data_IF_962443110834
#
_entry.id   IF_962443110834
#
_cell.length_a   1.000
_cell.length_b   1.000
_cell.length_c   1.000
_cell.angle_alpha   90.00
_cell.angle_beta   90.00
_cell.angle_gamma   90.00
#
_symmetry.space_group_name_H-M   'P 1'
#
loop_
_entity.id
_entity.type
_entity.pdbx_description
1 polymer ?
#
# COMPACT_ATOMS: atom_id res chain seq x y z
N UNK A 1 -3.60 -29.45 -19.30
CA UNK A 1 -2.66 -28.59 -20.31
C UNK A 1 -2.58 -27.34 -20.21
N UNK A 2 -0.79 -27.10 -19.86
CA UNK A 2 -0.46 -25.81 -19.11
C UNK A 2 -0.43 -24.52 -20.32
N UNK A 3 -0.88 -23.81 -21.26
CA UNK A 3 -0.82 -22.86 -22.05
C UNK A 3 0.34 -21.98 -22.03
N UNK A 4 1.58 -22.38 -22.15
CA UNK A 4 2.40 -21.48 -21.74
C UNK A 4 2.50 -19.94 -22.70
N UNK A 5 2.32 -19.33 -21.80
CA UNK A 5 2.00 -17.86 -22.61
C UNK A 5 3.56 -17.36 -23.00
N UNK A 6 3.65 -17.70 -24.31
CA UNK A 6 4.56 -16.97 -25.11
C UNK A 6 4.14 -15.74 -25.35
N UNK A 7 5.18 -14.43 -25.28
CA UNK A 7 5.07 -12.98 -25.45
C UNK A 7 5.55 -12.65 -27.02
N UNK A 8 4.27 -12.24 -27.81
CA UNK A 8 4.78 -12.00 -29.34
C UNK A 8 5.76 -11.13 -28.99
N UNK A 9 6.99 -11.68 -29.87
CA UNK A 9 8.31 -10.92 -30.55
C UNK A 9 7.79 -10.22 -31.44
N UNK A 10 7.07 -8.87 -31.31
CA UNK A 10 7.11 -7.80 -32.46
C UNK A 10 8.67 -7.47 -32.60
N UNK A 11 9.47 -7.33 -33.42
CA UNK A 11 10.64 -7.10 -34.19
C UNK A 11 11.04 -5.40 -34.17
N UNK A 12 10.07 -4.83 -33.52
CA UNK A 12 10.35 -3.14 -33.41
C UNK A 12 10.02 -2.51 -31.84
N UNK A 13 10.65 -3.46 -30.56
CA UNK A 13 10.74 -2.70 -29.70
C UNK A 13 12.40 -2.36 -29.45
N UNK A 14 12.74 -1.41 -30.21
CA UNK A 14 13.61 0.04 -29.76
C UNK A 14 14.34 -0.77 -28.97
N UNK A 15 15.52 -0.88 -28.34
CA UNK A 15 16.65 -0.95 -27.96
C UNK A 15 16.46 0.01 -26.64
N UNK A 16 15.56 -0.04 -25.42
CA UNK A 16 15.09 0.17 -24.39
C UNK A 16 16.57 0.24 -23.63
N UNK A 17 16.87 1.73 -23.71
CA UNK A 17 17.69 2.58 -22.95
C UNK A 17 17.61 2.02 -21.21
N UNK A 18 18.23 1.78 -20.54
CA UNK A 18 17.82 0.78 -19.33
C UNK A 18 17.15 2.28 -18.30
N UNK A 19 16.19 2.30 -17.61
CA UNK A 19 16.12 3.48 -17.22
C UNK A 19 17.02 3.97 -15.86
N UNK A 20 17.02 5.06 -16.17
CA UNK A 20 18.31 5.75 -15.07
C UNK A 20 18.69 5.44 -13.56
N UNK A 21 17.24 4.63 -12.77
CA UNK A 21 17.72 3.70 -11.94
C UNK A 21 18.02 2.69 -11.72
N UNK A 22 18.62 1.67 -13.30
CA UNK A 22 19.28 0.75 -13.19
C UNK A 22 20.86 1.20 -13.38
N UNK A 23 21.55 1.04 -12.64
CA UNK A 23 22.93 1.31 -13.03
C UNK A 23 23.88 -0.10 -12.79
N UNK A 24 25.06 -0.24 -13.14
CA UNK A 24 25.80 -1.29 -13.72
C UNK A 24 25.82 -2.40 -12.71
N UNK A 25 25.68 -1.86 -11.02
CA UNK A 25 25.49 -2.45 -9.56
C UNK A 25 24.17 -2.83 -9.56
N UNK A 26 23.06 -2.53 -10.27
CA UNK A 26 21.89 -2.78 -9.95
C UNK A 26 21.08 -1.66 -9.10
N UNK A 27 19.56 -1.55 -9.13
CA UNK A 27 18.49 -0.72 -8.56
C UNK A 27 19.59 0.59 -7.67
N UNK A 28 19.22 1.74 -7.77
CA UNK A 28 19.14 2.65 -7.31
C UNK A 28 18.33 3.58 -7.40
N UNK A 29 17.55 4.31 -6.17
CA UNK A 29 17.06 5.57 -6.02
C UNK A 29 17.45 6.32 -6.78
N UNK A 30 17.16 7.46 -7.40
CA UNK A 30 17.45 8.40 -7.98
C UNK A 30 17.34 9.82 -6.93
N UNK A 31 16.59 9.44 -6.40
CA UNK A 31 17.10 10.53 -5.56
C UNK A 31 16.54 10.55 -3.73
N UNK A 32 17.93 10.22 -3.50
CA UNK A 32 18.37 9.75 -2.35
C UNK A 32 17.79 10.76 -1.09
N UNK A 33 17.69 10.59 -0.34
CA UNK A 33 16.98 11.60 0.80
C UNK A 33 18.09 12.31 1.14
N UNK A 34 18.38 13.08 1.49
CA UNK A 34 19.63 14.08 1.35
C UNK A 34 19.75 14.25 2.77
N UNK A 35 20.99 13.21 2.96
CA UNK A 35 21.88 12.26 4.10
C UNK A 35 20.96 11.13 4.25
N UNK A 36 21.37 10.17 4.59
CA UNK A 36 21.20 9.50 4.90
C UNK A 36 20.99 9.89 6.80
N UNK A 37 19.91 10.52 7.28
CA UNK A 37 19.36 10.56 8.18
C UNK A 37 19.68 9.41 9.30
N UNK A 38 20.54 9.34 10.10
CA UNK A 38 21.46 7.57 10.44
C UNK A 38 19.69 8.13 11.79
N UNK A 39 18.33 8.24 11.35
CA UNK A 39 17.24 7.79 11.98
C UNK A 39 17.44 6.70 12.85
N UNK A 40 18.53 6.36 13.47
CA UNK A 40 18.36 5.46 14.47
C UNK A 40 16.99 5.56 15.48
N UNK A 41 16.61 4.29 15.86
CA UNK A 41 15.66 4.19 16.90
C UNK A 41 15.60 4.86 18.14
N UNK A 42 17.14 4.93 18.61
CA UNK A 42 17.59 6.30 19.41
C UNK A 42 16.95 7.59 18.82
N UNK A 43 17.39 8.16 18.27
CA UNK A 43 17.09 9.22 17.47
C UNK A 43 15.78 9.66 17.48
N UNK A 44 14.60 8.79 16.91
CA UNK A 44 13.32 8.88 17.10
C UNK A 44 12.91 8.74 18.25
N UNK A 45 13.64 8.07 19.34
CA UNK A 45 13.33 8.10 20.60
C UNK A 45 13.25 9.60 21.47
N UNK A 46 14.44 9.64 21.40
CA UNK A 46 14.93 11.38 21.59
C UNK A 46 13.94 12.16 21.53
N UNK A 47 13.87 11.80 20.11
CA UNK A 47 12.87 13.28 19.13
C UNK A 47 11.44 13.00 19.95
N UNK A 48 10.69 11.57 20.04
CA UNK A 48 9.30 11.69 20.45
C UNK A 48 9.21 12.05 21.94
N UNK A 49 10.51 12.04 23.08
CA UNK A 49 10.07 12.36 24.04
C UNK A 49 10.74 13.30 24.74
N UNK A 50 12.03 13.99 24.14
CA UNK A 50 12.43 15.11 24.22
C UNK A 50 12.57 15.88 23.16
N UNK A 51 12.05 16.10 22.42
CA UNK A 51 12.21 16.83 21.08
C UNK A 51 10.45 18.08 21.13
N UNK A 52 10.95 19.09 20.71
CA UNK A 52 10.07 20.09 20.92
C UNK A 52 8.89 19.91 19.61
N UNK A 53 8.97 18.89 18.97
CA UNK A 53 7.74 18.70 18.05
C UNK A 53 5.87 18.75 18.74
N UNK A 54 5.77 19.31 17.90
CA UNK A 54 4.02 19.69 18.28
C UNK A 54 3.63 18.16 17.83
N UNK A 55 3.75 17.29 18.23
CA UNK A 55 3.23 15.70 18.26
C UNK A 55 1.54 15.98 18.24
N UNK A 56 0.66 15.36 17.14
CA UNK A 56 -0.49 15.29 17.06
C UNK A 56 -1.45 14.77 18.42
N UNK A 57 -1.74 15.53 19.01
CA UNK A 57 -2.52 14.97 20.23
C UNK A 57 -4.22 14.04 19.90
N UNK A 58 -3.74 12.94 18.89
CA UNK A 58 -4.89 12.83 18.03
C UNK A 58 -5.56 11.81 19.01
N UNK A 59 -4.84 11.02 20.01
CA UNK A 59 -5.69 10.96 21.40
C UNK A 59 -6.82 11.24 21.39
N UNK A 60 -7.40 12.56 21.35
CA UNK A 60 -8.67 13.06 21.76
C UNK A 60 -9.22 13.33 20.44
N UNK A 61 -8.92 12.65 19.43
CA UNK A 61 -9.99 12.91 17.97
C UNK A 61 -9.88 11.46 18.00
N UNK A 62 -9.85 10.11 18.06
CA UNK A 62 -10.47 8.87 18.21
C UNK A 62 -12.21 8.94 19.26
N UNK A 63 -12.90 8.41 17.83
CA UNK A 63 -14.14 8.63 17.90
C UNK A 63 -14.57 10.29 17.66
N UNK A 64 -14.05 11.04 17.22
CA UNK A 64 -14.41 12.28 16.67
C UNK A 64 -14.30 12.15 15.11
N UNK A 65 -13.85 11.44 14.98
CA UNK A 65 -13.43 11.48 13.29
C UNK A 65 -14.61 11.39 12.40
N UNK A 66 -15.24 11.75 11.81
CA UNK A 66 -16.34 11.13 11.07
C UNK A 66 -16.09 10.13 10.28
N UNK A 67 -16.98 8.53 10.20
CA UNK A 67 -16.47 7.86 9.57
C UNK A 67 -18.29 7.20 9.01
N UNK A 68 -18.20 7.09 7.38
CA UNK A 68 -19.29 6.80 7.04
C UNK A 68 -19.45 5.23 6.73
N UNK A 69 -20.91 5.18 6.93
CA UNK A 69 -21.24 3.39 6.50
C UNK A 69 -21.27 3.21 5.18
N UNK A 70 -20.24 2.47 4.43
CA UNK A 70 -19.97 2.04 3.00
C UNK A 70 -21.35 1.91 2.46
N UNK A 71 -21.57 2.00 1.01
CA UNK A 71 -22.90 1.53 0.45
C UNK A 71 -22.39 0.16 -0.42
N UNK A 72 -22.47 -0.85 0.40
CA UNK A 72 -21.85 -2.14 -0.17
C UNK A 72 -22.65 -2.36 -1.56
N UNK A 73 -23.86 -1.67 -1.63
CA UNK A 73 -24.81 -2.37 -3.35
C UNK A 73 -24.19 -1.47 -4.03
N UNK A 74 -23.11 -0.58 -3.87
CA UNK A 74 -22.68 0.35 -5.36
C UNK A 74 -22.05 -0.37 -5.35
N UNK A 75 -20.42 -0.98 -3.87
CA UNK A 75 -19.39 -1.36 -4.31
C UNK A 75 -19.20 -3.13 -4.79
N UNK A 76 -20.03 -3.40 -4.76
CA UNK A 76 -20.30 -4.77 -5.21
C UNK A 76 -21.12 -4.81 -6.76
N UNK A 77 -21.77 -3.59 -6.67
CA UNK A 77 -22.21 -3.83 -8.12
C UNK A 77 -21.86 -2.18 -8.73
N UNK A 78 -21.09 -2.13 -9.30
CA UNK A 78 -19.99 -0.81 -9.71
C UNK A 78 -20.62 -0.58 -11.11
N UNK A 79 -20.92 0.34 -11.60
CA UNK A 79 -21.40 1.17 -12.94
C UNK A 79 -19.86 0.79 -13.75
N UNK A 80 -19.33 -0.06 -14.91
CA UNK A 80 -18.35 -0.13 -15.07
C UNK A 80 -17.90 1.39 -16.12
N UNK A 81 -18.99 2.19 -16.15
CA UNK A 81 -18.85 3.28 -17.50
C UNK A 81 -18.66 4.47 -16.58
N UNK A 82 -18.39 4.63 -15.19
CA UNK A 82 -18.19 5.38 -13.86
C UNK A 82 -17.17 4.90 -12.96
N UNK A 83 -15.92 6.13 -12.94
CA UNK A 83 -15.34 6.12 -11.63
C UNK A 83 -15.92 6.10 -10.60
N UNK A 84 -15.22 4.83 -9.44
CA UNK A 84 -16.05 4.98 -8.04
C UNK A 84 -15.02 4.75 -7.03
N UNK A 85 -14.56 5.70 -6.35
CA UNK A 85 -13.52 5.44 -5.19
C UNK A 85 -14.07 5.46 -3.76
N UNK A 86 -13.66 4.53 -2.87
CA UNK A 86 -13.82 4.17 -2.05
C UNK A 86 -12.95 4.68 -1.08
N UNK A 87 -12.82 5.23 -0.04
CA UNK A 87 -12.16 5.66 0.81
C UNK A 87 -12.06 4.93 2.26
N UNK A 88 -10.93 4.26 2.10
CA UNK A 88 -10.97 2.91 3.12
C UNK A 88 -10.45 2.86 4.44
N UNK A 89 -9.31 4.08 4.56
CA UNK A 89 -8.49 4.86 5.48
C UNK A 89 -7.16 4.82 5.21
N UNK A 90 -6.36 6.00 5.86
CA UNK A 90 -5.12 6.23 4.99
C UNK A 90 -4.81 6.14 3.73
N UNK A 91 -3.97 5.52 3.25
CA UNK A 91 -3.61 5.31 2.05
C UNK A 91 -4.16 4.28 1.54
N UNK A 92 -4.95 3.49 1.95
CA UNK A 92 -5.96 2.51 1.51
C UNK A 92 -7.22 2.81 0.80
N UNK A 93 -7.37 2.98 -0.78
CA UNK A 93 -8.57 3.60 -1.42
C UNK A 93 -8.86 2.49 -2.61
N UNK A 94 -10.08 2.19 -2.59
CA UNK A 94 -10.70 0.70 -3.47
C UNK A 94 -11.26 2.08 -4.79
N UNK A 95 -10.42 1.59 -5.55
CA UNK A 95 -10.73 2.33 -6.85
C UNK A 95 -11.38 1.56 -8.06
N UNK A 96 -12.63 1.91 -8.13
CA UNK A 96 -13.44 0.70 -8.80
C UNK A 96 -13.91 1.11 -10.81
N UNK A 97 -13.31 1.34 -11.82
CA UNK A 97 -13.58 1.37 -12.96
C UNK A 97 -13.46 0.79 -13.67
N UNK A 98 -13.69 0.83 -15.37
CA UNK A 98 -13.97 -0.23 -16.63
C UNK A 98 -14.01 -1.53 -16.07
N UNK A 99 -14.86 -1.97 -14.80
CA UNK A 99 -14.90 -3.47 -14.48
C UNK A 99 -13.85 -4.01 -13.44
N UNK A 100 -12.93 -2.86 -12.95
CA UNK A 100 -11.67 -3.21 -12.54
C UNK A 100 -12.01 -2.96 -11.28
N UNK A 101 -11.79 -3.72 -10.15
CA UNK A 101 -11.56 -3.20 -9.12
C UNK A 101 -9.76 -3.60 -8.06
N UNK A 102 -9.47 -1.85 -8.03
CA UNK A 102 -8.05 -1.53 -7.37
C UNK A 102 -8.56 -0.99 -6.24
N UNK A 103 -7.10 -2.26 -5.66
CA UNK A 103 -6.89 -1.45 -4.14
C UNK A 103 -5.70 -0.99 -3.70
N UNK A 104 -5.64 0.51 -3.54
CA UNK A 104 -4.54 0.84 -2.87
C UNK A 104 -3.64 0.57 -1.88
N UNK A 105 -2.17 0.25 -1.34
CA UNK A 105 -1.65 0.95 0.04
C UNK A 105 -2.52 0.05 1.00
N UNK A 106 -2.63 -1.27 0.85
CA UNK A 106 -3.47 -1.60 1.58
C UNK A 106 -3.53 -1.86 3.24
N UNK A 107 -4.40 -1.36 4.08
CA UNK A 107 -3.83 -1.54 5.54
C UNK A 107 -4.65 -1.56 6.17
N UNK A 108 -5.18 -2.65 6.60
CA UNK A 108 -6.11 -3.08 7.80
C UNK A 108 -5.62 -3.54 9.12
N UNK A 109 -4.52 -3.24 9.41
CA UNK A 109 -4.40 -3.93 10.89
C UNK A 109 -3.89 -2.71 11.75
N UNK A 110 -4.44 -3.05 12.83
CA UNK A 110 -4.75 -2.00 13.97
C UNK A 110 -3.23 -0.78 14.18
N UNK A 111 -2.04 -1.56 13.43
CA UNK A 111 -1.22 -0.82 13.83
C UNK A 111 0.34 -0.65 12.59
N UNK A 112 0.35 0.46 12.42
CA UNK A 112 1.75 0.36 11.37
C UNK A 112 3.31 0.34 12.03
N UNK A 113 3.43 -0.83 12.33
CA UNK A 113 4.26 -1.76 13.09
C UNK A 113 4.94 -2.88 12.50
N UNK A 114 6.19 -3.72 12.39
CA UNK A 114 7.03 -4.39 12.76
C UNK A 114 6.53 -5.54 14.26
N UNK A 115 5.66 -4.22 15.01
CA UNK A 115 5.71 -5.36 16.48
C UNK A 115 4.01 -4.97 16.74
N UNK A 116 3.28 -6.39 17.14
CA UNK A 116 2.04 -6.16 17.44
C UNK A 116 1.98 -5.24 18.39
N UNK A 117 2.52 -5.15 19.28
CA UNK A 117 1.88 -3.95 20.21
C UNK A 117 2.85 -2.46 20.52
N UNK A 118 3.52 -2.04 19.98
CA UNK A 118 4.22 -0.87 19.74
C UNK A 118 4.26 -0.09 18.43
N UNK A 119 4.79 0.86 18.38
CA UNK A 119 4.40 1.79 16.83
C UNK A 119 3.27 2.50 16.66
N UNK A 120 3.00 3.21 16.19
CA UNK A 120 1.39 4.20 15.31
C UNK A 120 0.79 2.92 15.69
N UNK A 121 -0.85 3.46 16.47
CA UNK A 121 -1.63 2.64 16.39
C UNK A 121 -2.61 3.67 15.59
N UNK A 122 -3.54 3.13 14.58
CA UNK A 122 -4.49 3.76 13.98
C UNK A 122 -6.00 4.60 15.11
N UNK A 123 -6.11 5.52 14.26
CA UNK A 123 -7.39 6.44 15.42
C UNK A 123 -8.67 5.89 14.91
N UNK A 124 -9.44 5.39 13.59
CA UNK A 124 -10.44 5.01 13.14
C UNK A 124 -10.33 3.60 12.76
N UNK A 125 -11.52 2.54 12.53
CA UNK A 125 -11.48 1.29 12.20
C UNK A 125 -11.48 1.50 10.75
N UNK A 126 -10.96 0.25 9.69
CA UNK A 126 -11.28 0.89 8.20
C UNK A 126 -12.55 0.71 7.86
N UNK A 127 -12.97 1.53 7.02
CA UNK A 127 -14.10 2.11 6.55
C UNK A 127 -14.90 0.48 5.57
N UNK A 128 -14.15 -0.42 5.13
CA UNK A 128 -14.47 -1.83 4.74
C UNK A 128 -13.42 -2.78 5.48
N UNK A 129 -14.29 -3.67 5.73
CA UNK A 129 -13.14 -4.60 6.62
C UNK A 129 -12.97 -5.50 5.04
N UNK A 130 -12.01 -6.52 5.23
CA UNK A 130 -11.01 -7.11 4.59
C UNK A 130 -11.74 -8.33 3.71
N UNK A 131 -13.18 -8.89 4.00
CA UNK A 131 -13.58 -9.37 3.59
C UNK A 131 -15.06 -9.13 2.91
N UNK A 132 -14.85 -7.88 3.42
CA UNK A 132 -16.48 -6.52 2.55
C UNK A 132 -15.54 -6.68 0.93
N UNK A 133 -14.79 -6.67 0.96
CA UNK A 133 -14.02 -6.21 -0.47
C UNK A 133 -14.19 -6.83 -1.59
N UNK A 134 -14.87 -6.64 -2.23
CA UNK A 134 -15.35 -6.83 -3.72
C UNK A 134 -13.68 -7.85 -4.27
N UNK A 135 -14.13 -8.64 -4.98
CA UNK A 135 -12.68 -9.62 -6.03
C UNK A 135 -12.46 -8.44 -6.26
N UNK A 136 -10.40 -8.25 -6.13
CA UNK A 136 -10.21 -7.47 -6.40
C UNK A 136 -9.00 -8.43 -7.93
N UNK A 137 -9.13 -7.04 -9.02
CA UNK A 137 -7.99 -7.60 -9.75
C UNK A 137 -6.56 -7.20 -9.31
N UNK A 138 -6.65 -5.86 -9.14
CA UNK A 138 -5.40 -4.86 -8.86
C UNK A 138 -5.01 -4.75 -7.38
N UNK A 139 -3.87 -4.74 -6.82
CA UNK A 139 -3.39 -4.37 -5.73
C UNK A 139 -2.01 -3.45 -5.75
N UNK A 140 -1.71 -2.33 -5.89
CA UNK A 140 -1.32 -1.06 -5.64
C UNK A 140 -0.42 -0.52 -4.87
N UNK A 141 0.71 -1.26 -4.57
CA UNK A 141 1.75 -1.27 -3.37
C UNK A 141 2.79 0.48 -4.09
N UNK A 142 2.90 1.75 -3.05
CA UNK A 142 3.57 2.78 -3.39
C UNK A 142 4.96 2.61 -3.29
N UNK A 143 5.12 1.71 -1.77
CA UNK A 143 6.45 1.78 -1.27
C UNK A 143 6.12 0.88 -0.18
N UNK A 144 7.61 0.55 0.70
CA UNK A 144 7.67 -0.57 2.04
C UNK A 144 7.42 -0.11 3.20
N UNK A 145 6.89 1.10 3.47
CA UNK A 145 6.74 1.71 5.08
C UNK A 145 5.50 0.69 5.38
N UNK A 146 5.73 0.60 6.92
CA UNK A 146 4.73 0.00 7.80
C UNK A 146 3.06 0.21 7.24
N UNK A 147 3.06 1.68 6.98
CA UNK A 147 1.50 2.38 6.88
C UNK A 147 0.98 2.34 5.28
N UNK A 148 2.11 1.61 4.74
CA UNK A 148 1.70 1.65 3.09
C UNK A 148 2.15 -0.32 2.55
N UNK A 149 2.59 -0.43 3.45
CA UNK A 149 2.94 -2.26 3.06
C UNK A 149 3.05 -3.03 4.49
N UNK A 150 1.81 -3.26 4.89
CA UNK A 150 1.09 -4.19 5.87
C UNK A 150 1.23 -5.69 5.41
N UNK A 151 2.29 -6.12 5.97
CA UNK A 151 2.52 -8.04 5.68
C UNK A 151 0.82 -8.40 5.85
N UNK A 152 0.63 -8.35 6.76
CA UNK A 152 -0.55 -8.81 7.77
C UNK A 152 -2.03 -8.82 7.10
N UNK A 153 -1.82 -7.79 6.56
CA UNK A 153 -3.31 -7.45 4.92
C UNK A 153 -3.11 -8.34 3.95
N UNK A 154 -1.61 -7.94 3.44
CA UNK A 154 -1.19 -7.93 2.01
C UNK A 154 -1.21 -10.11 2.05
N UNK A 155 -1.57 -10.52 3.50
CA UNK A 155 -1.42 -12.13 3.45
C UNK A 155 -2.71 -12.77 3.67
N UNK A 156 -3.65 -11.75 4.44
CA UNK A 156 -5.14 -11.88 4.17
C UNK A 156 -5.68 -11.79 2.87
N UNK A 157 -5.12 -11.00 1.48
CA UNK A 157 -5.89 -10.43 0.61
C UNK A 157 -5.18 -12.18 -0.26
N UNK A 158 -4.41 -12.61 0.07
CA UNK A 158 -3.63 -13.91 -0.33
C UNK A 158 -3.24 -13.36 -2.23
N UNK A 159 -2.95 -14.38 -2.76
CA UNK A 159 -2.62 -14.30 -4.41
C UNK A 159 -3.40 -14.36 -5.39
N UNK A 160 -5.45 -14.21 -5.17
CA UNK A 160 -5.81 -13.93 -5.97
C UNK A 160 -5.88 -12.33 -7.08
N UNK A 161 -5.35 -11.35 -6.80
CA UNK A 161 -4.70 -10.00 -7.43
C UNK A 161 -3.67 -9.99 -7.62
N UNK A 162 -3.84 -9.55 -8.79
CA UNK A 162 -2.31 -9.04 -9.15
C UNK A 162 -1.86 -7.71 -8.40
N UNK A 163 -0.62 -7.99 -8.22
CA UNK A 163 0.14 -7.20 -7.62
C UNK A 163 1.23 -6.18 -8.26
N UNK A 164 1.04 -4.90 -7.91
CA UNK A 164 2.40 -4.03 -8.58
C UNK A 164 2.73 -3.20 -7.88
N UNK A 165 4.04 -2.76 -7.68
CA UNK A 165 5.10 -2.64 -6.39
C UNK A 165 6.36 -2.44 -7.10
N UNK A 166 6.64 -1.05 -5.84
CA UNK A 166 8.42 -1.18 -6.20
C UNK A 166 9.67 -1.76 -7.22
N UNK A 167 10.52 -2.17 -7.77
CA UNK A 167 11.37 -3.12 -7.51
C UNK A 167 11.76 -3.03 -6.23
N UNK A 168 12.51 -4.81 -6.47
CA UNK A 168 13.26 -5.09 -4.87
C UNK A 168 12.50 -5.32 -4.13
N UNK A 169 10.93 -4.83 -4.21
CA UNK A 169 9.68 -5.15 -2.88
C UNK A 169 9.49 -6.81 -3.05
N UNK A 170 9.45 -7.59 -3.84
CA UNK A 170 9.18 -8.71 -4.26
C UNK A 170 9.43 -10.04 -2.95
N UNK A 171 10.51 -9.85 -2.77
CA UNK A 171 11.04 -11.25 -1.70
C UNK A 171 9.92 -10.64 -0.23
N UNK A 172 9.63 -9.63 -0.02
CA UNK A 172 9.12 -9.00 0.80
C UNK A 172 7.38 -9.47 0.96
N UNK A 173 7.28 -9.29 -0.16
CA UNK A 173 5.59 -9.44 -0.87
C UNK A 173 5.69 -11.50 -0.39
N UNK A 174 6.55 -11.74 -0.94
CA UNK A 174 6.76 -13.79 -0.38
C UNK A 174 6.89 -14.26 0.66
N UNK A 175 7.20 -13.35 1.53
CA UNK A 175 6.52 -13.63 2.83
C UNK A 175 5.17 -13.19 3.29
N UNK A 176 4.59 -12.70 2.80
CA UNK A 176 3.13 -12.53 3.31
C UNK A 176 1.79 -13.59 2.47
#
# INVERSE_FOLDING_TARGET
MATTFKPDQDPKVQQQTKPAHHTDNGFENRHPLPDPVKRSFWHFLKRRYFGDDNWPKAKHQVGKIPTETPDHDAIHNPDPKRMQVTWVGHATVLVQYGGLNILTDPVFSDRASPFKRVGPKRYTRPGLAIDQLPKLDLVLLSHNHYDHFDLASLTQLGNAPRYVLPLKNGPLLEKA
#
